data_IF_197861524992
#
_entry.id   IF_197861524992
#
_cell.length_a   1.000
_cell.length_b   1.000
_cell.length_c   1.000
_cell.angle_alpha   90.00
_cell.angle_beta   90.00
_cell.angle_gamma   90.00
#
_symmetry.space_group_name_H-M   'P 1'
#
loop_
_entity.id
_entity.type
_entity.pdbx_description
1 polymer ?
#
# COMPACT_ATOMS: atom_id res chain seq x y z
N UNK A 1 -62.31 -29.29 13.63
CA UNK A 1 -62.09 -28.33 12.87
C UNK A 1 -60.16 -27.68 12.75
N UNK A 2 -59.74 -28.56 11.83
CA UNK A 2 -57.89 -28.89 11.35
C UNK A 2 -57.61 -27.30 11.41
N UNK A 3 -56.17 -27.18 12.14
CA UNK A 3 -54.98 -26.36 11.67
C UNK A 3 -54.61 -26.40 10.46
N UNK A 4 -54.53 -24.82 10.37
CA UNK A 4 -54.10 -23.96 9.22
C UNK A 4 -52.94 -22.83 9.24
N UNK A 5 -52.74 -22.93 10.48
CA UNK A 5 -51.87 -22.24 11.08
C UNK A 5 -50.31 -22.46 10.75
N UNK A 6 -49.74 -22.29 9.59
CA UNK A 6 -48.14 -23.07 9.84
C UNK A 6 -47.61 -22.89 8.02
N UNK A 7 -48.22 -22.76 7.04
CA UNK A 7 -47.83 -22.54 6.12
C UNK A 7 -47.69 -20.97 5.35
N UNK A 8 -48.19 -19.64 5.77
CA UNK A 8 -48.35 -18.41 6.20
C UNK A 8 -46.74 -18.00 6.17
N UNK A 9 -46.49 -18.24 7.46
CA UNK A 9 -45.31 -17.87 8.32
C UNK A 9 -44.17 -17.79 7.74
N UNK A 10 -43.71 -19.27 7.26
CA UNK A 10 -42.65 -19.92 6.12
C UNK A 10 -42.18 -19.12 5.12
N UNK A 11 -43.03 -18.90 4.32
CA UNK A 11 -43.16 -18.25 2.89
C UNK A 11 -42.66 -16.31 3.06
N UNK A 12 -43.44 -15.76 4.49
CA UNK A 12 -42.98 -14.83 4.96
C UNK A 12 -41.65 -14.56 5.23
N UNK A 13 -41.32 -15.44 5.73
CA UNK A 13 -40.05 -15.76 6.44
C UNK A 13 -38.84 -15.94 5.51
N UNK A 14 -39.21 -16.75 4.60
CA UNK A 14 -37.79 -17.06 3.60
C UNK A 14 -38.41 -15.90 2.38
N UNK A 15 -38.96 -15.35 2.60
CA UNK A 15 -38.94 -13.93 1.73
C UNK A 15 -38.22 -12.74 2.67
N UNK A 16 -38.31 -12.62 3.98
CA UNK A 16 -37.52 -11.64 4.53
C UNK A 16 -35.99 -11.84 4.34
N UNK A 17 -35.69 -13.40 4.67
CA UNK A 17 -34.18 -13.71 4.40
C UNK A 17 -33.45 -13.54 3.56
N UNK A 18 -34.73 -13.65 1.95
CA UNK A 18 -33.89 -13.42 1.02
C UNK A 18 -34.01 -11.78 0.29
N UNK A 19 -35.05 -11.25 1.49
CA UNK A 19 -34.47 -9.66 1.29
C UNK A 19 -33.15 -9.04 1.96
N UNK A 20 -33.50 -9.63 3.19
CA UNK A 20 -32.00 -9.29 3.42
C UNK A 20 -30.76 -9.64 3.00
N UNK A 21 -30.61 -11.02 2.53
CA UNK A 21 -29.18 -11.35 2.02
C UNK A 21 -29.01 -10.88 0.91
N UNK A 22 -29.86 -10.38 -0.13
CA UNK A 22 -29.85 -9.54 -0.98
C UNK A 22 -29.56 -8.63 -0.97
N UNK A 23 -30.17 -8.04 0.24
CA UNK A 23 -30.24 -6.05 0.76
C UNK A 23 -28.79 -6.18 1.18
N UNK A 24 -27.74 -7.27 1.79
CA UNK A 24 -26.79 -7.52 2.30
C UNK A 24 -25.48 -7.35 1.26
N UNK A 25 -26.03 -8.00 0.45
CA UNK A 25 -24.74 -8.35 -0.80
C UNK A 25 -24.76 -6.57 -1.34
N UNK A 26 -25.50 -5.52 -1.42
CA UNK A 26 -25.49 -4.59 -2.21
C UNK A 26 -25.25 -3.30 -1.08
N UNK A 27 -25.12 -3.48 0.09
CA UNK A 27 -24.99 -2.74 0.97
C UNK A 27 -23.31 -2.86 1.59
N UNK A 28 -22.76 -3.85 1.75
CA UNK A 28 -21.36 -4.58 2.39
C UNK A 28 -20.63 -3.53 1.16
N UNK A 29 -20.17 -4.04 -0.07
CA UNK A 29 -19.28 -3.39 -1.24
C UNK A 29 -19.93 -1.78 -1.25
N UNK A 30 -20.87 -1.68 -0.69
CA UNK A 30 -21.11 0.24 -0.76
C UNK A 30 -20.63 0.45 0.32
N UNK A 31 -20.61 -0.06 1.50
CA UNK A 31 -20.00 0.59 2.87
C UNK A 31 -18.79 0.33 2.64
N UNK A 32 -17.93 -0.62 2.00
CA UNK A 32 -16.57 -0.93 1.90
C UNK A 32 -15.54 -0.85 0.92
N UNK A 33 -16.60 0.77 -0.34
CA UNK A 33 -16.00 1.23 -1.42
C UNK A 33 -14.78 2.15 -0.95
N UNK A 34 -14.51 2.32 0.32
CA UNK A 34 -13.53 3.55 0.74
C UNK A 34 -12.28 2.68 1.25
N UNK A 35 -12.64 1.37 1.85
CA UNK A 35 -11.91 0.36 1.75
C UNK A 35 -10.79 0.11 0.36
N UNK A 36 -11.24 -0.27 -0.01
CA UNK A 36 -11.13 -0.36 -1.67
C UNK A 36 -10.20 0.49 -2.26
N UNK A 37 -10.87 1.53 -2.31
CA UNK A 37 -10.80 2.86 -3.14
C UNK A 37 -8.73 3.39 -2.42
N UNK A 38 -8.75 2.73 -0.93
CA UNK A 38 -7.02 3.00 -0.54
C UNK A 38 -6.65 2.16 -0.35
N UNK A 39 -7.12 0.45 -0.58
CA UNK A 39 -6.44 -0.57 -0.19
C UNK A 39 -4.84 -0.40 -1.03
N UNK A 40 -4.66 -0.28 -2.54
CA UNK A 40 -3.55 -0.06 -3.10
C UNK A 40 -2.76 1.13 -3.13
N UNK A 41 -3.04 2.03 -2.72
CA UNK A 41 -1.18 3.01 -2.17
C UNK A 41 -1.46 2.57 -0.82
N UNK A 42 -2.11 2.09 0.23
CA UNK A 42 -1.67 1.95 1.83
C UNK A 42 -1.07 0.83 1.40
N UNK A 43 -1.27 -0.47 0.89
CA UNK A 43 -0.73 -1.56 0.50
C UNK A 43 0.44 -1.71 -0.10
N UNK A 44 0.80 -0.48 -1.13
CA UNK A 44 2.15 -0.02 -1.59
C UNK A 44 2.63 0.62 -0.61
N UNK A 45 2.36 1.41 0.22
CA UNK A 45 3.26 2.10 0.93
C UNK A 45 3.64 1.38 2.25
N UNK A 46 2.95 0.25 2.86
CA UNK A 46 3.43 -1.32 3.86
C UNK A 46 4.76 -1.51 3.27
N UNK A 47 4.63 -1.67 2.04
CA UNK A 47 5.43 -2.79 1.22
C UNK A 47 6.47 -2.21 1.64
N UNK A 48 6.52 -0.86 0.81
CA UNK A 48 8.06 0.22 0.86
C UNK A 48 8.30 0.48 2.10
N UNK A 49 7.70 0.80 3.54
CA UNK A 49 7.92 0.66 4.94
C UNK A 49 8.60 -0.55 4.59
N UNK A 50 8.41 -1.71 4.79
CA UNK A 50 9.13 -3.17 5.61
C UNK A 50 10.18 -2.84 4.49
N UNK A 51 10.35 -2.87 3.19
CA UNK A 51 11.76 -2.79 2.76
C UNK A 51 12.57 -1.85 3.15
N UNK A 52 11.92 -0.69 3.56
CA UNK A 52 12.98 0.27 4.48
C UNK A 52 13.47 0.10 5.53
N UNK A 53 12.69 -0.15 6.09
CA UNK A 53 12.95 -1.00 7.62
C UNK A 53 14.34 -2.08 7.70
N UNK A 54 14.11 -2.67 6.66
CA UNK A 54 14.63 -3.80 6.64
C UNK A 54 16.43 -3.69 5.94
N UNK A 55 16.46 -2.12 5.21
CA UNK A 55 17.55 -1.91 4.86
C UNK A 55 18.32 -1.13 5.95
N UNK A 56 17.42 -0.32 6.79
CA UNK A 56 17.65 0.46 7.64
C UNK A 56 18.26 -0.19 9.07
N UNK A 57 17.67 -1.72 9.27
CA UNK A 57 18.52 -2.45 10.25
C UNK A 57 19.85 -3.57 9.67
N UNK A 58 19.55 -3.54 8.53
CA UNK A 58 21.13 -3.77 8.04
C UNK A 58 22.25 -2.67 8.02
N UNK A 59 21.63 -1.27 7.99
CA UNK A 59 22.88 -0.44 7.68
C UNK A 59 22.59 -0.54 9.61
N UNK A 60 21.94 -0.55 10.41
CA UNK A 60 22.47 -0.14 11.94
C UNK A 60 23.50 -1.23 12.29
N UNK A 61 22.66 -2.20 11.93
CA UNK A 61 24.10 -3.76 12.26
C UNK A 61 25.31 -3.62 11.99
N UNK A 62 25.83 -2.82 10.97
CA UNK A 62 26.45 -2.97 9.64
C UNK A 62 27.13 -4.41 9.20
N UNK A 63 25.94 -4.76 9.03
CA UNK A 63 25.56 -5.92 8.18
C UNK A 63 24.93 -6.01 6.86
N UNK A 64 25.31 -5.25 6.07
CA UNK A 64 25.14 -4.95 4.47
C UNK A 64 25.62 -6.05 3.54
N UNK A 65 25.08 -7.28 3.42
CA UNK A 65 25.38 -8.11 2.34
C UNK A 65 24.85 -7.53 1.24
N UNK A 66 25.76 -7.02 0.25
CA UNK A 66 25.58 -6.58 -1.03
C UNK A 66 25.29 -7.05 -2.24
N UNK A 67 24.49 -8.34 -2.09
CA UNK A 67 23.09 -8.87 -2.37
C UNK A 67 22.03 -8.76 -2.20
N UNK A 68 21.66 -8.42 -0.69
CA UNK A 68 20.85 -8.75 -0.05
C UNK A 68 20.24 -6.76 -0.25
N UNK A 69 21.17 -6.46 -0.32
CA UNK A 69 21.08 -4.69 0.61
C UNK A 69 20.79 -4.15 -1.13
N UNK A 70 21.61 -5.00 -2.19
CA UNK A 70 21.25 -3.98 -4.06
C UNK A 70 19.77 -4.82 -4.12
N UNK A 71 19.47 -6.00 -4.26
CA UNK A 71 17.98 -6.42 -4.06
C UNK A 71 16.63 -5.72 -3.50
N UNK A 72 17.12 -5.13 -1.99
CA UNK A 72 15.57 -4.69 -1.40
C UNK A 72 15.88 -3.09 -2.15
N UNK A 73 16.85 -2.67 -2.27
CA UNK A 73 16.74 -1.41 -2.30
C UNK A 73 16.80 -1.19 -3.98
N UNK A 74 16.73 -2.36 -4.94
CA UNK A 74 16.63 -1.94 -6.48
C UNK A 74 14.92 -2.28 -6.39
N UNK A 75 14.03 -3.23 -5.29
CA UNK A 75 12.99 -3.49 -5.43
C UNK A 75 11.84 -2.19 -4.77
N UNK A 76 12.81 -1.19 -3.06
CA UNK A 76 12.34 -0.30 -3.27
C UNK A 76 11.87 0.85 -4.35
N UNK A 77 13.25 1.22 -5.04
CA UNK A 77 13.22 1.70 -6.51
C UNK A 77 12.39 1.33 -6.96
N UNK A 78 11.65 -0.15 -7.27
CA UNK A 78 10.62 -0.05 -8.29
C UNK A 78 9.19 -0.12 -8.04
N UNK A 79 8.83 -0.15 -6.81
CA UNK A 79 7.83 0.31 -6.18
C UNK A 79 7.32 1.73 -6.21
N UNK A 80 8.51 2.69 -6.30
CA UNK A 80 8.59 4.12 -5.63
C UNK A 80 8.07 4.49 -7.10
N UNK A 81 8.33 4.29 -8.25
CA UNK A 81 7.35 3.88 -9.91
C UNK A 81 5.76 3.81 -10.03
N UNK A 82 5.25 3.42 -8.84
CA UNK A 82 4.18 2.49 -9.19
C UNK A 82 3.24 3.78 -8.00
N UNK A 83 4.00 4.89 -7.07
CA UNK A 83 3.37 5.77 -6.84
C UNK A 83 2.47 6.64 -7.55
N UNK A 84 2.72 7.44 -8.47
CA UNK A 84 1.94 8.10 -9.19
C UNK A 84 0.11 7.71 -9.19
N UNK A 85 0.46 6.23 -10.18
CA UNK A 85 -0.64 5.32 -10.46
C UNK A 85 -1.56 4.98 -8.62
N UNK A 86 -0.82 4.71 -7.70
CA UNK A 86 -1.56 4.50 -6.91
C UNK A 86 -2.25 5.41 -6.35
N UNK A 87 -1.73 6.48 -6.56
CA UNK A 87 -2.29 7.46 -6.02
C UNK A 87 -3.29 8.67 -6.72
N UNK A 88 -3.58 7.79 -8.10
CA UNK A 88 -3.87 8.51 -8.70
C UNK A 88 -3.24 9.97 -9.61
N UNK A 89 -2.60 9.81 -9.20
CA UNK A 89 -1.70 11.28 -9.29
C UNK A 89 -1.04 11.63 -10.15
N UNK A 90 -0.96 10.89 -11.52
CA UNK A 90 0.01 10.61 -13.22
C UNK A 90 -0.55 12.61 -12.95
N UNK A 91 -1.62 13.07 -13.09
CA UNK A 91 -1.10 14.55 -13.78
C UNK A 91 -0.54 15.63 -12.72
N UNK A 92 -0.69 14.92 -11.53
CA UNK A 92 0.30 16.36 -9.95
C UNK A 92 1.51 15.85 -10.77
N UNK A 93 2.08 17.44 -11.42
CA UNK A 93 3.41 17.43 -11.78
C UNK A 93 4.53 17.95 -10.41
N UNK A 94 4.16 18.08 -9.20
CA UNK A 94 4.79 17.94 -7.78
C UNK A 94 5.10 16.83 -7.08
N UNK A 95 3.93 16.21 -7.68
CA UNK A 95 3.77 14.54 -7.16
C UNK A 95 4.63 13.56 -8.05
N UNK A 96 4.50 13.46 -9.63
CA UNK A 96 5.40 13.10 -10.18
C UNK A 96 6.90 13.44 -9.65
N UNK A 97 7.16 14.56 -9.42
CA UNK A 97 8.68 15.19 -9.44
C UNK A 97 9.27 14.53 -8.18
N UNK A 98 8.39 14.66 -6.85
CA UNK A 98 9.04 14.36 -5.64
C UNK A 98 8.88 12.32 -6.18
N UNK A 99 8.32 11.61 -6.64
CA UNK A 99 8.32 10.44 -6.88
C UNK A 99 9.81 10.07 -7.51
N UNK A 100 9.84 10.94 -8.99
CA UNK A 100 11.34 10.85 -9.66
C UNK A 100 12.42 11.05 -8.56
N UNK A 101 12.42 12.17 -7.76
CA UNK A 101 13.61 12.60 -6.60
C UNK A 101 13.82 11.51 -5.73
N UNK A 102 12.85 10.64 -5.24
CA UNK A 102 12.47 9.62 -4.44
C UNK A 102 13.21 8.37 -5.39
N UNK A 103 12.77 7.70 -6.73
CA UNK A 103 13.26 7.17 -7.38
C UNK A 103 14.59 6.99 -7.46
N UNK A 104 15.11 8.36 -7.91
CA UNK A 104 16.74 8.27 -8.13
C UNK A 104 18.00 8.44 -7.23
N UNK A 105 16.96 8.71 -5.74
CA UNK A 105 17.58 8.63 -4.36
C UNK A 105 17.89 7.16 -4.45
N UNK A 106 16.79 6.28 -4.14
CA UNK A 106 17.05 4.69 -4.60
C UNK A 106 17.81 3.88 -5.07
N UNK A 107 17.56 4.36 -6.55
CA UNK A 107 18.86 3.80 -7.72
C UNK A 107 20.16 4.17 -7.22
N UNK A 108 20.05 5.01 -6.53
CA UNK A 108 22.25 5.66 -6.49
C UNK A 108 22.23 4.93 -4.87
N UNK A 109 21.29 4.57 -3.93
CA UNK A 109 21.27 3.63 -3.15
C UNK A 109 21.98 2.21 -3.53
N UNK A 110 21.14 1.34 -4.20
CA UNK A 110 21.22 0.64 -4.92
C UNK A 110 22.98 0.14 -5.86
N UNK A 111 23.34 1.62 -5.94
CA UNK A 111 24.58 1.27 -6.69
C UNK A 111 25.32 1.55 -5.89
N UNK A 112 24.97 1.69 -4.31
CA UNK A 112 26.63 2.08 -3.01
C UNK A 112 27.15 0.80 -2.99
N UNK A 113 28.82 0.91 -3.09
CA UNK A 113 29.67 0.01 -3.32
C UNK A 113 29.73 -0.16 -1.64
N UNK A 114 29.69 -0.19 -0.49
CA UNK A 114 29.79 0.05 0.72
C UNK A 114 28.53 0.04 1.94
N UNK A 115 28.62 -0.79 2.91
CA UNK A 115 27.19 -0.23 4.07
C UNK A 115 27.35 1.03 4.38
N UNK A 116 28.19 2.22 4.60
CA UNK A 116 28.40 3.48 4.62
C UNK A 116 27.72 4.39 3.87
N UNK A 117 28.09 4.21 2.38
CA UNK A 117 27.56 4.76 1.27
C UNK A 117 25.78 4.60 1.23
N UNK A 118 25.71 3.07 1.56
CA UNK A 118 24.35 2.61 1.53
C UNK A 118 23.52 3.64 2.85
N UNK A 119 24.76 3.63 3.91
CA UNK A 119 23.25 4.40 5.15
C UNK A 119 23.10 6.05 4.51
N UNK A 120 24.70 6.61 4.16
CA UNK A 120 23.97 8.08 3.55
C UNK A 120 22.84 7.93 2.34
N UNK A 121 23.04 7.50 1.61
CA UNK A 121 21.58 7.18 0.58
C UNK A 121 20.27 6.85 1.08
N UNK A 122 20.65 5.87 2.60
CA UNK A 122 19.06 5.59 3.14
C UNK A 122 18.18 6.99 3.92
N UNK A 123 19.42 7.66 4.78
CA UNK A 123 19.35 9.06 5.06
C UNK A 123 18.68 9.93 3.94
N UNK A 124 18.96 9.84 2.68
CA UNK A 124 18.57 10.82 1.64
C UNK A 124 17.17 10.08 1.20
N UNK A 125 16.83 9.16 1.41
CA UNK A 125 15.56 8.28 0.81
C UNK A 125 14.82 8.75 2.07
N UNK A 126 14.77 8.69 2.95
CA UNK A 126 14.00 8.89 4.28
C UNK A 126 13.90 10.37 3.89
N UNK A 127 14.69 11.36 3.79
CA UNK A 127 13.94 12.91 3.50
C UNK A 127 13.36 13.08 2.36
N UNK A 128 13.06 12.32 1.04
CA UNK A 128 12.81 11.89 -0.25
C UNK A 128 11.45 11.83 0.38
N UNK A 129 11.44 10.70 1.21
CA UNK A 129 10.03 9.96 1.64
C UNK A 129 9.06 10.99 2.30
N UNK A 130 9.54 11.38 3.18
CA UNK A 130 9.43 12.89 3.79
C UNK A 130 8.81 13.89 3.31
N UNK A 131 9.56 14.41 2.45
CA UNK A 131 9.21 15.56 1.12
C UNK A 131 8.05 15.17 0.85
N UNK A 132 8.06 13.95 0.10
CA UNK A 132 6.41 14.04 -0.62
C UNK A 132 5.19 13.56 0.39
N UNK A 133 5.34 12.89 2.22
CA UNK A 133 4.38 12.81 3.16
C UNK A 133 4.28 13.92 3.25
N UNK A 134 4.73 15.44 3.21
CA UNK A 134 4.57 16.72 3.44
C UNK A 134 3.08 17.18 2.65
N UNK A 135 3.43 16.45 1.58
CA UNK A 135 2.19 17.19 0.45
C UNK A 135 1.27 16.35 0.67
N UNK A 136 1.03 14.82 0.52
CA UNK A 136 0.37 13.85 0.28
C UNK A 136 -0.14 12.76 1.19
N UNK A 137 -0.21 12.73 2.47
CA UNK A 137 -0.32 12.33 3.52
C UNK A 137 -1.84 11.94 3.44
#
# INVERSE_FOLDING_TARGET
MSSKSGSQSTGVLIGLLIGLVVGAMIALPIANSQRYRHAYPRGLMNVMEHELDGLQDSAASDDCPLGDTQVRTSRLAALSRDTAAAFHAEDDARFVELQKDLNQTLQDAAASPSCAGLREQLEAAERACEACHQGYR
#
